data_IF_139518288189
#
_entry.id   IF_139518288189
#
_cell.length_a   1.000
_cell.length_b   1.000
_cell.length_c   1.000
_cell.angle_alpha   90.00
_cell.angle_beta   90.00
_cell.angle_gamma   90.00
#
_symmetry.space_group_name_H-M   'P 1'
#
loop_
_entity.id
_entity.type
_entity.pdbx_description
1 polymer ?
#
# COMPACT_ATOMS: atom_id res chain seq x y z
N UNK A 1 0.26 8.73 -21.97
CA UNK A 1 -0.53 7.77 -21.30
C UNK A 1 -0.70 6.21 -21.39
N UNK A 2 -0.58 5.66 -20.81
CA UNK A 2 -0.77 3.93 -20.94
C UNK A 2 -1.66 3.96 -20.22
N UNK A 3 -3.08 3.25 -20.97
CA UNK A 3 -4.26 3.12 -20.01
C UNK A 3 -4.18 1.53 -19.89
N UNK A 4 -3.80 1.55 -18.64
CA UNK A 4 -3.89 -0.04 -18.01
C UNK A 4 -5.00 -0.32 -18.22
N UNK A 5 -5.68 -1.32 -19.14
CA UNK A 5 -6.70 -2.15 -19.32
C UNK A 5 -6.14 -3.18 -18.80
N UNK A 6 -7.46 -3.09 -16.75
CA UNK A 6 -7.64 -4.10 -15.90
C UNK A 6 -8.31 -4.96 -16.78
N UNK A 7 -8.45 -6.31 -17.35
CA UNK A 7 -9.37 -7.01 -17.89
C UNK A 7 -10.07 -7.42 -16.73
N UNK A 8 -11.52 -6.09 -16.22
CA UNK A 8 -12.40 -6.88 -15.38
C UNK A 8 -13.09 -7.98 -15.86
N UNK A 9 -12.75 -9.13 -15.35
CA UNK A 9 -13.55 -10.73 -15.23
C UNK A 9 -15.21 -10.43 -14.57
N UNK A 10 -16.11 -10.72 -15.10
CA UNK A 10 -18.03 -10.67 -14.76
C UNK A 10 -17.97 -10.83 -13.51
N UNK A 11 -16.76 -11.45 -12.77
CA UNK A 11 -16.96 -11.88 -10.97
C UNK A 11 -15.75 -11.24 -10.59
N UNK A 12 -15.79 -10.51 -9.71
CA UNK A 12 -14.42 -10.07 -8.85
C UNK A 12 -13.80 -10.75 -8.47
N UNK A 13 -13.16 -12.23 -9.01
CA UNK A 13 -12.49 -13.26 -8.43
C UNK A 13 -10.74 -13.19 -8.76
N UNK A 14 -9.84 -13.53 -8.21
CA UNK A 14 -8.69 -13.97 -8.66
C UNK A 14 -8.15 -14.62 -9.64
N UNK A 15 -7.63 -13.84 -10.82
CA UNK A 15 -7.22 -14.98 -11.66
C UNK A 15 -5.84 -15.51 -11.72
N UNK A 16 -5.26 -15.62 -11.06
CA UNK A 16 -4.02 -16.41 -10.46
C UNK A 16 -4.25 -17.94 -10.25
N UNK A 17 -3.08 -18.51 -11.06
CA UNK A 17 -2.76 -19.98 -11.13
C UNK A 17 -2.33 -20.61 -9.45
N UNK A 18 -2.52 -21.35 -9.23
CA UNK A 18 -2.17 -21.68 -7.60
C UNK A 18 -0.75 -21.66 -7.39
N UNK A 19 0.00 -22.07 -8.30
CA UNK A 19 1.32 -21.82 -8.64
C UNK A 19 1.76 -19.94 -8.10
N UNK A 20 1.24 -19.16 -8.99
CA UNK A 20 1.26 -18.05 -8.71
C UNK A 20 0.95 -17.55 -7.17
N UNK A 21 -0.34 -17.76 -7.17
CA UNK A 21 -0.51 -18.01 -5.47
C UNK A 21 0.21 -18.13 -4.25
N UNK A 22 0.54 -19.16 -4.46
CA UNK A 22 2.28 -19.72 -3.56
C UNK A 22 3.02 -18.81 -3.50
N UNK A 23 3.76 -18.56 -4.81
CA UNK A 23 4.47 -17.68 -4.84
C UNK A 23 4.79 -16.26 -4.74
N UNK A 24 3.23 -16.34 -4.35
CA UNK A 24 3.21 -14.42 -4.09
C UNK A 24 2.93 -14.73 -2.42
N UNK A 25 2.18 -15.80 -1.52
CA UNK A 25 2.58 -16.29 -0.46
C UNK A 25 4.01 -16.02 0.11
N UNK A 26 4.79 -16.87 -0.39
CA UNK A 26 6.20 -17.05 -0.23
C UNK A 26 6.72 -15.36 -0.18
N UNK A 27 6.61 -15.16 -1.49
CA UNK A 27 7.12 -13.42 -1.46
C UNK A 27 6.70 -12.18 -0.39
N UNK A 28 5.72 -12.68 0.15
CA UNK A 28 5.32 -11.74 1.50
C UNK A 28 5.70 -12.01 2.67
N UNK A 29 6.25 -13.63 2.41
CA UNK A 29 6.98 -13.66 3.68
C UNK A 29 8.08 -13.12 3.97
N UNK A 30 8.57 -13.07 2.58
CA UNK A 30 10.15 -12.61 2.25
C UNK A 30 10.01 -12.23 0.82
N UNK A 31 10.69 -11.34 0.60
CA UNK A 31 11.10 -11.36 -0.80
C UNK A 31 12.74 -11.08 -1.13
N UNK A 32 13.28 -11.13 -0.26
CA UNK A 32 14.51 -11.52 -0.60
C UNK A 32 14.98 -12.76 -0.76
N UNK A 33 14.49 -13.90 -0.80
CA UNK A 33 14.66 -15.16 -1.34
C UNK A 33 14.89 -15.32 -2.79
N UNK A 34 16.28 -16.57 -3.31
CA UNK A 34 16.38 -16.44 -4.57
C UNK A 34 15.17 -17.07 -5.34
N UNK A 35 15.24 -17.19 -6.94
CA UNK A 35 14.14 -18.01 -7.46
C UNK A 35 14.36 -19.54 -7.13
N UNK A 36 15.50 -19.87 -6.67
CA UNK A 36 15.68 -21.50 -6.17
C UNK A 36 15.18 -21.66 -5.10
N UNK A 37 15.48 -20.77 -3.72
CA UNK A 37 15.35 -20.82 -2.80
C UNK A 37 12.88 -20.63 -2.95
N UNK A 38 12.55 -19.80 -3.44
CA UNK A 38 11.03 -20.28 -4.28
C UNK A 38 11.00 -21.64 -4.86
N UNK A 39 11.40 -22.02 -5.91
CA UNK A 39 11.14 -23.30 -6.22
C UNK A 39 10.66 -24.22 -5.63
N UNK A 40 11.60 -24.29 -4.15
CA UNK A 40 11.67 -25.56 -3.38
C UNK A 40 11.18 -25.03 -2.54
N UNK A 41 10.32 -23.73 -1.99
CA UNK A 41 9.24 -23.49 -1.15
C UNK A 41 7.73 -23.82 -1.64
N UNK A 42 7.61 -23.41 -2.91
CA UNK A 42 6.45 -23.89 -3.64
C UNK A 42 6.50 -25.59 -3.99
N UNK A 43 7.68 -26.42 -4.81
CA UNK A 43 7.19 -27.30 -5.40
C UNK A 43 7.38 -27.51 -6.85
N UNK A 44 8.52 -26.45 -7.33
CA UNK A 44 8.37 -26.60 -8.49
C UNK A 44 9.69 -25.44 -9.09
N UNK A 45 10.06 -25.88 -10.66
CA UNK A 45 11.38 -26.19 -10.83
C UNK A 45 11.94 -24.07 -10.69
N UNK A 46 13.07 -23.57 -10.76
CA UNK A 46 13.54 -22.13 -10.86
C UNK A 46 13.73 -21.55 -12.00
N UNK A 47 13.32 -22.00 -13.21
CA UNK A 47 12.74 -21.82 -14.56
C UNK A 47 11.66 -21.19 -14.44
N UNK A 48 10.53 -21.87 -13.92
CA UNK A 48 9.15 -21.93 -13.95
C UNK A 48 8.90 -20.76 -13.05
N UNK A 49 9.96 -20.45 -11.29
CA UNK A 49 9.28 -19.16 -11.25
C UNK A 49 9.90 -18.24 -11.79
N UNK A 50 11.17 -18.35 -12.32
CA UNK A 50 11.83 -16.87 -12.89
C UNK A 50 11.11 -16.34 -14.15
N UNK A 51 10.25 -17.02 -14.77
CA UNK A 51 9.43 -16.70 -15.73
C UNK A 51 7.96 -16.46 -15.20
N UNK A 52 7.23 -16.81 -14.17
CA UNK A 52 6.40 -16.64 -13.23
C UNK A 52 6.79 -15.32 -12.96
N UNK A 53 7.44 -14.78 -12.10
CA UNK A 53 8.18 -13.27 -11.52
C UNK A 53 8.05 -12.66 -12.83
N UNK A 54 8.85 -12.66 -13.59
CA UNK A 54 8.61 -11.47 -14.80
C UNK A 54 7.35 -11.60 -15.47
N UNK A 55 6.12 -12.28 -15.60
CA UNK A 55 5.01 -12.32 -15.97
C UNK A 55 4.26 -11.67 -15.02
N UNK A 56 4.41 -11.18 -13.62
CA UNK A 56 3.39 -10.80 -12.16
C UNK A 56 3.97 -9.72 -12.10
N UNK A 57 5.33 -9.42 -12.80
CA UNK A 57 5.81 -7.85 -12.97
C UNK A 57 5.31 -7.15 -14.27
N UNK A 58 5.40 -7.65 -15.00
CA UNK A 58 5.18 -7.21 -16.38
C UNK A 58 3.30 -6.97 -16.57
N UNK A 59 2.71 -7.76 -15.62
CA UNK A 59 1.16 -7.84 -16.11
C UNK A 59 0.71 -6.86 -14.43
N UNK A 60 1.86 -6.50 -13.75
CA UNK A 60 1.42 -5.36 -12.58
C UNK A 60 1.01 -6.01 -11.29
N UNK A 61 1.22 -7.40 -11.32
CA UNK A 61 0.69 -7.99 -9.97
C UNK A 61 1.71 -7.50 -9.14
N UNK A 62 2.77 -7.57 -8.96
CA UNK A 62 4.03 -6.97 -8.44
C UNK A 62 4.30 -5.67 -8.60
N UNK A 63 4.57 -4.70 -7.95
CA UNK A 63 4.42 -3.50 -8.14
C UNK A 63 5.92 -2.79 -7.86
N UNK A 64 6.19 -3.37 -6.86
CA UNK A 64 7.66 -3.35 -6.71
C UNK A 64 7.59 -4.20 -5.40
N UNK A 65 9.70 -4.64 -5.50
CA UNK A 65 9.86 -5.31 -3.92
C UNK A 65 10.34 -3.71 -3.28
N UNK A 66 10.18 -4.16 -1.96
CA UNK A 66 10.78 -3.39 -0.93
C UNK A 66 10.86 -4.11 0.47
N UNK A 67 11.18 -3.09 1.48
CA UNK A 67 11.37 -4.01 2.72
C UNK A 67 10.19 -3.29 3.77
N UNK A 68 9.83 -3.44 4.89
CA UNK A 68 9.37 -2.88 5.67
C UNK A 68 10.28 -2.23 7.50
N UNK A 69 10.62 -1.07 6.86
CA UNK A 69 12.03 -0.91 7.96
C UNK A 69 11.45 -0.87 9.35
N UNK A 70 12.44 -0.71 10.51
CA UNK A 70 12.24 -0.44 11.85
C UNK A 70 12.34 1.34 11.79
N UNK A 71 11.07 2.02 11.77
CA UNK A 71 10.92 3.04 11.61
C UNK A 71 11.77 3.96 13.27
N UNK A 72 11.39 3.30 14.26
CA UNK A 72 12.09 3.85 15.04
C UNK A 72 13.41 3.98 14.94
N UNK A 73 14.56 2.81 14.43
CA UNK A 73 16.01 2.73 14.45
C UNK A 73 16.66 3.75 13.27
N UNK A 74 15.10 4.32 12.24
CA UNK A 74 15.74 5.24 11.85
C UNK A 74 15.47 6.35 11.88
N UNK A 75 14.71 6.50 13.27
CA UNK A 75 15.04 7.82 14.11
C UNK A 75 13.33 8.82 13.85
N UNK A 76 12.22 8.05 13.60
CA UNK A 76 11.04 7.89 13.41
C UNK A 76 10.26 7.59 14.62
N UNK A 77 9.43 8.84 15.19
CA UNK A 77 8.99 8.45 16.38
C UNK A 77 7.39 8.57 16.43
N UNK A 78 7.01 8.93 14.88
CA UNK A 78 5.57 9.04 14.84
C UNK A 78 5.08 8.62 13.27
N UNK A 79 3.95 7.90 13.49
CA UNK A 79 2.67 7.47 12.45
C UNK A 79 1.71 8.36 12.26
N UNK A 80 1.29 9.45 11.39
CA UNK A 80 -0.13 9.95 11.04
C UNK A 80 -0.92 9.58 10.37
N UNK A 81 -2.08 8.97 10.63
CA UNK A 81 -3.26 8.84 10.03
C UNK A 81 -4.18 10.27 10.05
N UNK A 82 -3.64 11.23 8.95
CA UNK A 82 -4.77 12.46 8.47
C UNK A 82 -6.18 12.01 7.49
N UNK A 83 -7.46 12.82 8.46
CA UNK A 83 -8.14 12.74 7.17
C UNK A 83 -8.52 14.29 6.53
N UNK A 84 -8.52 14.39 5.74
CA UNK A 84 -9.29 15.06 4.76
C UNK A 84 -10.68 15.43 3.98
N UNK A 85 -11.03 16.57 4.24
CA UNK A 85 -12.20 16.10 3.13
C UNK A 85 -11.94 17.17 2.14
N UNK A 86 -12.71 16.33 0.61
CA UNK A 86 -12.64 16.94 -0.12
C UNK A 86 -13.49 18.37 -0.39
N UNK A 87 -12.79 19.03 -1.41
CA UNK A 87 -13.89 20.51 -1.72
C UNK A 87 -15.05 19.70 -2.71
N UNK A 88 -16.28 20.35 -2.25
CA UNK A 88 -17.62 19.79 -2.47
C UNK A 88 -18.33 20.51 -4.04
N UNK A 89 -17.28 21.42 -4.15
CA UNK A 89 -18.00 22.37 -5.51
C UNK A 89 -16.69 22.30 -6.71
N UNK A 90 -16.26 21.35 -6.24
CA UNK A 90 -15.21 20.98 -7.44
C UNK A 90 -14.95 20.13 -8.48
N UNK A 91 -15.18 20.39 -9.78
CA UNK A 91 -15.21 19.29 -10.92
C UNK A 91 -14.06 18.47 -11.06
N UNK A 92 -13.94 17.05 -11.77
CA UNK A 92 -12.95 16.44 -12.03
C UNK A 92 -11.87 16.50 -12.07
N UNK A 93 -12.14 17.35 -13.11
CA UNK A 93 -10.67 18.16 -14.23
C UNK A 93 -9.91 18.92 -13.13
N UNK A 94 -10.43 19.82 -12.49
CA UNK A 94 -10.14 20.21 -11.60
C UNK A 94 -9.62 19.55 -10.10
N UNK A 95 -9.92 18.74 -9.93
CA UNK A 95 -9.96 17.88 -8.66
C UNK A 95 -8.60 16.97 -9.02
N UNK A 96 -8.22 16.76 -10.52
CA UNK A 96 -6.75 16.31 -11.12
C UNK A 96 -6.19 17.14 -11.01
N UNK A 97 -6.29 18.11 -11.51
CA UNK A 97 -5.21 19.16 -10.95
C UNK A 97 -4.48 19.37 -9.56
N UNK A 98 -5.68 19.84 -8.64
CA UNK A 98 -5.37 19.69 -7.30
C UNK A 98 -4.26 18.21 -6.54
N UNK A 99 -5.39 17.49 -6.96
CA UNK A 99 -4.15 16.28 -6.98
C UNK A 99 -2.86 16.49 -7.61
N UNK A 100 -2.60 16.27 -8.61
CA UNK A 100 -1.51 16.94 -9.26
C UNK A 100 -0.48 18.03 -8.37
N UNK A 101 -0.80 18.72 -8.22
CA UNK A 101 -0.32 20.04 -7.51
C UNK A 101 -0.11 19.51 -5.91
N UNK A 102 -0.47 18.79 -5.17
CA UNK A 102 -0.48 17.93 -4.08
C UNK A 102 0.79 17.08 -3.68
N UNK A 103 0.98 16.59 -5.31
CA UNK A 103 1.59 15.47 -5.36
C UNK A 103 3.13 16.70 -5.04
N UNK A 104 2.93 17.19 -6.22
CA UNK A 104 4.41 18.58 -6.29
C UNK A 104 4.77 19.11 -4.89
N UNK A 105 3.53 19.78 -4.42
CA UNK A 105 4.30 20.46 -2.91
C UNK A 105 4.48 19.22 -2.04
N UNK A 106 4.00 17.93 -2.24
CA UNK A 106 4.50 17.03 -1.41
C UNK A 106 6.28 16.64 -1.41
N UNK A 107 6.52 16.36 -2.86
CA UNK A 107 7.52 16.23 -3.18
C UNK A 107 8.15 17.70 -2.75
N UNK A 108 8.30 18.65 -3.05
CA UNK A 108 9.18 19.64 -2.82
C UNK A 108 9.01 19.82 -1.72
N UNK A 109 8.44 20.12 -0.44
CA UNK A 109 8.92 19.84 0.53
C UNK A 109 8.84 18.67 1.22
N UNK A 110 9.31 17.68 0.47
CA UNK A 110 10.00 16.59 1.15
C UNK A 110 9.13 15.83 2.22
N UNK A 111 7.72 15.92 1.90
CA UNK A 111 6.58 15.56 2.78
C UNK A 111 6.52 14.15 2.93
N UNK A 112 7.06 13.43 3.97
CA UNK A 112 7.30 11.89 4.05
C UNK A 112 5.50 10.87 4.29
N UNK A 113 5.21 11.56 3.19
CA UNK A 113 3.91 10.21 3.01
C UNK A 113 4.12 9.07 2.95
N UNK A 114 4.21 8.12 3.37
CA UNK A 114 3.70 6.43 2.76
C UNK A 114 2.69 6.20 1.93
N UNK A 115 1.63 6.99 2.21
CA UNK A 115 0.38 6.51 1.70
C UNK A 115 -0.94 7.54 1.52
N UNK A 116 -0.98 8.03 0.23
CA UNK A 116 -2.47 9.22 0.01
C UNK A 116 -3.40 8.37 -1.23
N UNK A 117 -4.70 8.16 -0.38
CA UNK A 117 -5.62 7.28 -1.02
C UNK A 117 -6.46 7.85 -1.00
N UNK A 118 -7.22 8.11 -2.21
CA UNK A 118 -8.77 8.31 -1.89
C UNK A 118 -10.04 7.24 -1.37
N UNK A 119 -10.96 8.06 -0.16
CA UNK A 119 -11.57 6.82 0.46
C UNK A 119 -13.32 7.54 0.83
N UNK A 120 -13.76 6.59 1.51
CA UNK A 120 -15.12 6.90 1.74
C UNK A 120 -15.25 5.93 3.78
N UNK A 121 -15.77 7.28 4.38
CA UNK A 121 -15.99 7.27 5.63
C UNK A 121 -15.73 7.96 6.05
N UNK A 122 -16.70 8.15 8.00
CA UNK A 122 -16.22 9.25 8.65
C UNK A 122 -16.46 10.42 8.08
N UNK A 123 -16.86 11.04 7.06
CA UNK A 123 -17.01 11.85 6.63
C UNK A 123 -15.53 12.75 6.09
N UNK A 124 -15.16 11.81 5.50
CA UNK A 124 -13.74 12.21 5.04
C UNK A 124 -13.58 11.72 3.34
N UNK A 125 -12.72 12.04 2.59
CA UNK A 125 -12.49 11.76 1.49
C UNK A 125 -11.21 11.34 1.06
N UNK A 126 -10.48 11.50 1.70
CA UNK A 126 -8.38 11.14 1.44
C UNK A 126 -8.17 10.54 2.66
N UNK A 127 -7.35 10.01 3.32
CA UNK A 127 -6.28 9.48 4.27
C UNK A 127 -5.00 9.28 3.43
N UNK A 128 -4.47 10.07 4.19
CA UNK A 128 -2.94 10.24 3.94
C UNK A 128 -2.34 9.45 5.02
N UNK A 129 -1.36 8.90 5.17
CA UNK A 129 -0.45 8.34 6.17
C UNK A 129 1.21 8.49 6.29
N UNK A 130 1.58 9.20 7.13
CA UNK A 130 2.82 9.85 7.10
C UNK A 130 3.48 9.48 8.33
N UNK A 131 5.01 9.63 8.33
CA UNK A 131 6.17 9.06 9.35
C UNK A 131 6.43 10.54 9.93
N UNK A 132 6.74 10.73 10.97
CA UNK A 132 7.74 11.87 11.72
C UNK A 132 8.77 11.52 12.29
N UNK A 133 9.89 12.30 12.73
CA UNK A 133 11.05 12.57 13.61
C UNK A 133 10.22 12.72 14.83
N UNK A 134 9.40 13.34 15.23
CA UNK A 134 8.59 14.59 16.16
C UNK A 134 7.12 15.15 15.98
N UNK A 135 6.80 15.66 16.71
CA UNK A 135 5.56 16.23 16.77
C UNK A 135 5.76 17.11 16.02
N UNK A 136 7.09 18.18 16.26
CA UNK A 136 7.31 18.96 15.25
C UNK A 136 7.31 19.09 13.71
N UNK A 137 7.81 18.07 13.27
CA UNK A 137 7.57 17.67 11.90
C UNK A 137 6.15 17.43 11.63
N UNK A 138 5.53 16.80 12.63
CA UNK A 138 4.03 16.51 11.80
C UNK A 138 3.34 17.79 11.60
N UNK A 139 3.23 18.75 12.72
CA UNK A 139 2.94 19.98 12.64
C UNK A 139 3.18 20.78 11.41
N UNK A 140 4.75 20.86 10.96
CA UNK A 140 5.27 21.33 9.63
C UNK A 140 4.38 20.23 8.32
N UNK A 141 4.05 19.28 8.46
CA UNK A 141 3.04 18.69 7.32
C UNK A 141 1.99 19.20 7.28
N UNK A 142 1.17 19.05 8.33
CA UNK A 142 -0.19 19.98 8.49
C UNK A 142 -0.15 21.39 7.85
N UNK A 143 1.02 22.30 8.61
CA UNK A 143 1.02 23.66 7.47
C UNK A 143 1.09 23.51 6.23
N UNK A 144 1.74 22.07 5.49
CA UNK A 144 2.03 22.17 4.02
C UNK A 144 0.65 21.62 3.44
N UNK A 145 -0.16 20.61 4.32
CA UNK A 145 -1.24 20.63 3.67
C UNK A 145 -2.63 21.93 3.74
N UNK A 146 -2.07 22.60 4.76
CA UNK A 146 -2.87 23.96 4.47
C UNK A 146 -3.05 24.42 3.55
N UNK A 147 -2.08 24.56 2.65
CA UNK A 147 -1.76 25.53 2.05
C UNK A 147 -1.82 25.12 0.48
N UNK A 148 -2.81 23.77 0.71
CA UNK A 148 -3.49 23.01 -0.37
C UNK A 148 -4.62 24.24 -0.96
N UNK A 149 -4.87 24.11 -2.18
CA UNK A 149 -5.95 24.95 -2.78
C UNK A 149 -6.99 24.29 -2.11
N UNK A 150 -8.19 24.92 -2.00
CA UNK A 150 -9.79 24.67 -1.25
C UNK A 150 -9.46 23.37 -0.22
N UNK A 151 -8.54 23.27 0.75
CA UNK A 151 -8.54 22.56 1.65
C UNK A 151 -9.29 23.08 2.82
N UNK A 152 -9.88 22.12 3.17
CA UNK A 152 -11.10 22.70 4.05
C UNK A 152 -10.19 22.29 5.61
N UNK A 153 -9.03 23.14 6.08
CA UNK A 153 -8.28 23.19 7.08
C UNK A 153 -8.87 23.10 8.96
N UNK A 154 -10.41 23.31 8.84
CA UNK A 154 -11.09 23.42 10.16
C UNK A 154 -11.68 21.84 10.06
N UNK A 155 -11.23 21.08 9.27
CA UNK A 155 -11.82 19.69 9.02
C UNK A 155 -10.57 18.62 9.40
N UNK A 156 -9.69 18.99 9.60
CA UNK A 156 -8.66 18.03 8.78
C UNK A 156 -8.18 17.21 10.93
N UNK A 157 -7.85 16.07 10.70
CA UNK A 157 -8.29 15.16 12.03
C UNK A 157 -7.50 14.34 11.63
N UNK A 158 -6.44 13.97 12.55
CA UNK A 158 -5.12 13.12 12.53
C UNK A 158 -5.67 12.06 13.74
N UNK A 159 -5.11 11.08 13.75
CA UNK A 159 -4.59 9.75 14.82
C UNK A 159 -2.95 9.59 14.92
N UNK A 160 -2.94 9.99 15.94
CA UNK A 160 -0.96 9.83 16.19
C UNK A 160 -0.91 8.70 16.46
N UNK A 161 0.22 8.08 15.98
CA UNK A 161 0.47 6.62 16.80
C UNK A 161 2.33 6.64 16.90
N UNK A 162 2.51 6.61 17.86
CA UNK A 162 3.66 6.37 18.84
C UNK A 162 4.23 5.22 17.98
N UNK A 163 5.23 4.98 17.40
CA UNK A 163 6.60 4.40 17.09
C UNK A 163 7.59 3.33 18.04
N UNK A 164 7.67 4.23 18.81
CA UNK A 164 8.59 3.49 20.44
C UNK A 164 8.08 3.04 21.35
N UNK A 165 6.14 3.55 21.30
CA UNK A 165 5.52 2.20 22.03
C UNK A 165 5.73 0.57 21.90
N UNK A 166 5.99 -0.01 23.13
CA UNK A 166 6.25 -1.21 22.51
C UNK A 166 4.99 -2.28 22.65
N UNK A 167 3.91 -1.70 23.34
CA UNK A 167 2.33 -2.09 23.02
C UNK A 167 2.04 -2.32 21.28
N UNK A 168 2.05 -3.33 21.15
CA UNK A 168 1.55 -2.91 19.61
C UNK A 168 1.03 -4.81 19.62
N UNK A 169 -0.35 -4.40 19.45
CA UNK A 169 -1.35 -5.18 19.06
C UNK A 169 -1.23 -5.94 17.52
N UNK A 170 -0.57 -5.20 16.35
CA UNK A 170 0.13 -6.35 15.56
C UNK A 170 1.41 -5.31 14.62
N UNK A 171 2.45 -5.94 14.22
CA UNK A 171 3.48 -4.52 13.99
C UNK A 171 2.74 -4.55 12.37
N UNK A 172 3.53 -3.68 11.85
CA UNK A 172 3.49 -3.40 10.24
C UNK A 172 3.71 -4.72 9.26
N UNK A 173 3.49 -5.57 9.07
CA UNK A 173 3.73 -6.53 8.09
C UNK A 173 2.97 -7.33 6.80
N UNK A 174 3.25 -7.37 5.69
CA UNK A 174 2.40 -8.39 4.88
C UNK A 174 2.69 -9.56 5.23
N UNK A 175 3.20 -9.86 5.91
CA UNK A 175 3.34 -11.52 6.12
C UNK A 175 2.26 -12.23 6.72
N UNK A 176 1.02 -11.46 7.24
CA UNK A 176 -0.21 -12.02 7.81
C UNK A 176 -1.45 -12.44 6.72
N UNK A 177 -0.63 -11.23 5.20
CA UNK A 177 -1.53 -11.43 3.95
C UNK A 177 -1.07 -12.93 3.43
N UNK A 178 -0.24 -13.22 3.55
CA UNK A 178 0.58 -14.78 3.18
C UNK A 178 -0.10 -15.56 3.53
N UNK A 179 -0.48 -15.48 4.58
CA UNK A 179 -1.65 -16.73 5.42
C UNK A 179 -2.61 -16.71 4.77
N UNK A 180 -3.66 -15.87 4.62
CA UNK A 180 -4.57 -15.76 4.04
C UNK A 180 -4.60 -15.90 2.31
N UNK A 181 -3.46 -15.76 2.30
CA UNK A 181 -3.59 -16.06 0.41
C UNK A 181 -3.52 -17.30 0.28
N UNK A 182 -2.44 -18.29 0.76
CA UNK A 182 -1.97 -19.89 1.39
C UNK A 182 -3.72 -20.34 1.96
N UNK A 183 -4.26 -20.09 2.35
CA UNK A 183 -6.17 -20.30 2.37
C UNK A 183 -6.67 -20.37 1.42
N UNK A 184 -6.98 -19.56 0.42
CA UNK A 184 -7.07 -19.64 -1.12
C UNK A 184 -7.24 -20.71 -2.06
N UNK A 185 -5.45 -21.16 -1.82
CA UNK A 185 -5.19 -22.41 -2.92
C UNK A 185 -5.55 -23.48 -1.84
N UNK A 186 -6.03 -23.74 -0.77
CA UNK A 186 -6.44 -24.87 -0.63
C UNK A 186 -8.05 -25.23 -0.43
N UNK A 187 -8.78 -23.95 -0.29
CA UNK A 187 -9.64 -23.84 -0.67
C UNK A 187 -10.25 -23.94 -2.14
N UNK A 188 -9.41 -23.74 -2.99
CA UNK A 188 -9.39 -24.15 -4.51
C UNK A 188 -9.67 -25.24 -4.85
N UNK A 189 -8.59 -26.26 -4.05
CA UNK A 189 -8.25 -27.68 -4.09
C UNK A 189 -9.77 -28.02 -3.23
N UNK A 190 -9.56 -28.04 -2.97
CA UNK A 190 -10.79 -28.94 -2.01
C UNK A 190 -12.19 -28.70 -3.31
N UNK A 191 -12.39 -27.06 -3.41
CA UNK A 191 -13.75 -27.15 -4.54
C UNK A 191 -13.92 -28.15 -6.07
N UNK A 192 -12.37 -28.21 -6.38
CA UNK A 192 -12.27 -28.85 -7.77
C UNK A 192 -11.79 -30.16 -7.40
N UNK A 193 -11.99 -31.21 -6.37
CA UNK A 193 -12.35 -32.25 -5.66
C UNK A 193 -13.83 -32.80 -5.53
N UNK A 194 -14.92 -32.12 -5.57
CA UNK A 194 -16.44 -32.25 -5.52
C UNK A 194 -16.60 -32.06 -6.90
#
# INVERSE_FOLDING_TARGET
MRKFLVKQTKQGGIILKDVELKLFAELLKNSRRSDRELAKAIGTSQPTVTRTLRRLEKEGYIREYTIVPNFEKLGFKIMAMTFIKRPKDVSAEELEKLMKLGKEIAEKRGMKSVLALRGMGLGYDVAVVSIHEDYSSFLEMLEGIKQFPHADVSSLQSFLIDLTDKVQYRPFTFSHISKYISTMVKNKETSAQK
#
